data_IF_933264022330
#
_entry.id   IF_933264022330
#
_cell.length_a   1.000
_cell.length_b   1.000
_cell.length_c   1.000
_cell.angle_alpha   90.00
_cell.angle_beta   90.00
_cell.angle_gamma   90.00
#
_symmetry.space_group_name_H-M   'P 1'
#
loop_
_entity.id
_entity.type
_entity.pdbx_description
1 polymer ?
#
# COMPACT_ATOMS: atom_id res chain seq x y z
N UNK A 1 -33.94 5.50 33.51
CA UNK A 1 -32.76 5.69 32.35
C UNK A 1 -31.45 6.25 32.96
N UNK A 2 -30.45 5.39 32.81
CA UNK A 2 -29.05 5.64 33.30
C UNK A 2 -28.17 5.98 32.01
N UNK A 3 -27.95 7.39 32.28
CA UNK A 3 -26.91 7.96 31.49
C UNK A 3 -25.63 8.06 31.94
N UNK A 4 -24.47 7.46 31.57
CA UNK A 4 -23.25 6.86 31.99
C UNK A 4 -22.87 7.91 30.91
N UNK A 5 -22.23 9.48 31.60
CA UNK A 5 -21.55 10.55 30.71
C UNK A 5 -19.99 9.63 31.26
N UNK A 6 -19.13 9.44 29.89
CA UNK A 6 -17.72 9.19 30.21
C UNK A 6 -16.88 10.88 30.00
N UNK A 7 -16.10 11.25 31.24
CA UNK A 7 -15.06 12.42 30.68
C UNK A 7 -14.17 11.65 30.47
N UNK A 8 -13.56 11.72 29.19
CA UNK A 8 -12.61 11.77 28.74
C UNK A 8 -11.71 12.84 29.09
N UNK A 9 -10.72 12.91 29.86
CA UNK A 9 -9.65 13.89 30.36
C UNK A 9 -8.87 13.74 29.16
N UNK A 10 -8.40 14.80 28.06
CA UNK A 10 -7.04 14.47 27.63
C UNK A 10 -6.23 15.38 28.08
N UNK A 11 -5.24 14.23 28.54
CA UNK A 11 -4.24 15.20 28.80
C UNK A 11 -3.62 15.88 27.43
N UNK A 12 -3.59 16.68 27.38
CA UNK A 12 -2.70 17.62 26.73
C UNK A 12 -1.57 17.96 27.49
N UNK A 13 -0.76 17.24 27.00
CA UNK A 13 0.81 17.98 27.38
C UNK A 13 2.22 16.84 26.81
N UNK A 14 2.56 16.76 25.77
CA UNK A 14 4.03 16.97 25.81
C UNK A 14 4.36 17.56 24.02
N UNK A 15 5.21 18.41 23.68
CA UNK A 15 5.30 19.27 22.40
C UNK A 15 5.57 18.00 21.00
N UNK A 16 5.48 16.77 21.89
CA UNK A 16 5.82 15.85 21.25
C UNK A 16 5.33 14.84 21.10
N UNK A 17 4.02 14.62 21.40
CA UNK A 17 3.23 13.50 21.51
C UNK A 17 2.54 13.67 20.06
N UNK A 18 2.89 12.59 19.12
CA UNK A 18 2.13 11.93 17.62
C UNK A 18 1.57 11.10 18.03
N UNK A 19 0.21 11.03 17.63
CA UNK A 19 -0.61 9.58 18.01
C UNK A 19 -0.58 8.63 16.83
N UNK A 20 0.05 9.64 15.31
CA UNK A 20 0.25 8.56 14.32
C UNK A 20 1.98 8.13 14.28
N UNK A 21 2.70 8.25 15.45
CA UNK A 21 4.06 8.17 15.37
C UNK A 21 4.08 6.54 15.29
N UNK A 22 5.01 5.78 14.83
CA UNK A 22 5.46 4.57 14.25
C UNK A 22 5.66 3.90 15.63
N UNK A 23 5.59 2.95 16.08
CA UNK A 23 6.19 2.16 17.62
C UNK A 23 5.75 2.45 18.66
N UNK A 24 4.60 3.35 18.63
CA UNK A 24 3.78 4.45 20.37
C UNK A 24 3.14 3.02 20.47
N UNK A 25 2.85 2.20 20.08
CA UNK A 25 1.97 0.87 20.24
C UNK A 25 2.58 -0.08 19.35
N UNK A 26 3.34 -1.21 20.45
CA UNK A 26 3.80 -2.27 19.12
C UNK A 26 3.95 -3.45 19.61
N UNK A 27 3.20 -4.58 18.70
CA UNK A 27 2.84 -5.59 19.03
C UNK A 27 4.23 -6.77 18.88
N UNK A 28 4.41 -7.39 19.54
CA UNK A 28 5.37 -8.36 19.24
C UNK A 28 5.82 -8.90 18.01
N UNK A 29 7.24 -9.62 18.19
CA UNK A 29 7.65 -9.59 16.82
C UNK A 29 7.15 -10.84 16.12
N UNK A 30 6.53 -11.20 15.31
CA UNK A 30 5.80 -12.20 14.40
C UNK A 30 6.19 -12.82 12.90
N UNK A 31 6.99 -13.95 13.04
CA UNK A 31 7.53 -14.13 12.25
C UNK A 31 6.93 -15.00 10.99
N UNK A 32 5.64 -14.81 11.19
CA UNK A 32 4.18 -15.16 10.29
C UNK A 32 3.75 -13.63 9.52
N UNK A 33 3.94 -12.71 10.28
CA UNK A 33 3.71 -11.69 9.11
C UNK A 33 4.68 -11.53 8.26
N UNK A 34 3.97 -10.68 7.43
CA UNK A 34 4.55 -10.42 6.13
C UNK A 34 4.22 -8.25 5.36
N UNK A 35 5.02 -7.98 5.15
CA UNK A 35 4.34 -7.07 4.42
C UNK A 35 5.28 -6.78 2.98
N UNK A 36 4.40 -5.91 2.14
CA UNK A 36 4.72 -5.59 0.66
C UNK A 36 4.28 -4.62 0.40
N UNK A 37 4.73 -3.60 0.34
CA UNK A 37 4.90 -1.69 0.20
C UNK A 37 5.24 -1.32 -1.35
N UNK A 38 4.36 -0.48 -1.70
CA UNK A 38 4.77 -0.13 -2.88
C UNK A 38 4.49 1.59 -2.71
N UNK A 39 5.16 2.34 -2.90
CA UNK A 39 4.56 3.82 -2.80
C UNK A 39 5.69 4.41 -4.15
N UNK A 40 5.04 5.26 -5.36
CA UNK A 40 5.12 5.52 -6.54
C UNK A 40 4.88 6.61 -6.27
N UNK A 41 5.80 7.83 -6.27
CA UNK A 41 5.88 9.12 -6.54
C UNK A 41 6.14 9.89 -8.16
N UNK A 42 7.29 9.37 -8.49
CA UNK A 42 7.88 9.70 -9.41
C UNK A 42 7.44 8.91 -10.68
N UNK A 43 6.28 9.54 -11.56
CA UNK A 43 5.99 8.83 -13.16
C UNK A 43 6.66 8.78 -14.10
N UNK A 44 7.12 8.31 -15.13
CA UNK A 44 7.74 8.58 -16.54
C UNK A 44 6.94 9.58 -17.40
N UNK A 45 5.19 8.95 -17.34
CA UNK A 45 4.48 9.17 -18.58
C UNK A 45 3.12 10.33 -18.56
N UNK A 46 2.89 9.99 -16.95
CA UNK A 46 2.14 10.80 -16.31
C UNK A 46 2.48 11.77 -15.25
N UNK A 47 1.54 13.00 -14.15
CA UNK A 47 1.75 13.49 -13.48
C UNK A 47 2.57 12.41 -12.10
N UNK A 48 3.37 13.44 -11.37
CA UNK A 48 3.45 13.14 -10.37
C UNK A 48 2.76 12.73 -9.26
N UNK A 49 2.78 12.08 -8.08
CA UNK A 49 1.98 11.86 -7.30
C UNK A 49 2.76 12.56 -6.21
N UNK A 50 1.87 13.00 -4.98
CA UNK A 50 2.76 13.90 -3.69
C UNK A 50 2.90 12.96 -2.70
N UNK A 51 3.75 13.04 -1.84
CA UNK A 51 3.78 12.11 -0.52
C UNK A 51 3.99 10.43 -1.01
N UNK A 52 3.51 9.89 -1.85
CA UNK A 52 3.21 8.49 -1.87
C UNK A 52 4.54 7.89 -1.87
N UNK A 53 6.07 8.27 -1.91
CA UNK A 53 7.33 7.57 -1.31
C UNK A 53 7.20 7.57 -0.40
N UNK A 54 6.92 9.08 0.34
CA UNK A 54 6.85 9.04 2.21
C UNK A 54 6.09 8.57 3.03
N UNK A 55 4.89 8.22 2.28
CA UNK A 55 3.47 7.15 2.76
C UNK A 55 3.83 5.69 3.02
N UNK A 56 4.78 5.50 1.72
CA UNK A 56 5.16 4.22 2.27
C UNK A 56 6.78 3.68 2.85
N UNK A 57 7.67 4.97 2.92
CA UNK A 57 8.63 4.90 4.41
C UNK A 57 7.86 4.74 5.32
N UNK A 58 7.01 5.74 5.69
CA UNK A 58 5.96 5.90 6.57
C UNK A 58 5.56 4.65 7.13
N UNK A 59 4.70 3.75 6.42
CA UNK A 59 4.53 2.17 6.14
C UNK A 59 4.94 0.91 6.45
N UNK A 60 6.20 1.48 6.08
CA UNK A 60 7.51 0.37 6.25
C UNK A 60 8.02 0.64 8.26
N UNK A 61 7.71 1.78 8.71
CA UNK A 61 8.26 1.96 9.74
C UNK A 61 7.06 1.35 10.79
N UNK A 62 5.84 1.40 10.61
CA UNK A 62 4.72 1.06 11.28
C UNK A 62 4.31 -0.92 11.08
N UNK A 63 4.96 -1.32 9.51
CA UNK A 63 5.15 -2.49 9.55
C UNK A 63 6.68 -2.74 10.89
N UNK A 64 7.57 -2.47 10.63
CA UNK A 64 8.86 -2.66 11.64
C UNK A 64 8.00 -2.92 13.15
N UNK A 65 7.95 -1.27 13.49
CA UNK A 65 7.88 -1.53 15.07
C UNK A 65 6.56 -1.11 15.95
N UNK A 66 5.10 -1.28 14.98
CA UNK A 66 3.39 -1.74 15.36
C UNK A 66 3.53 -2.57 15.39
N UNK A 67 3.39 -3.30 13.98
CA UNK A 67 2.92 -4.51 13.60
C UNK A 67 3.92 -5.66 14.10
N UNK A 68 4.92 -5.46 13.99
CA UNK A 68 6.00 -6.66 14.48
C UNK A 68 6.58 -7.44 13.46
N UNK A 69 6.75 -7.19 12.30
CA UNK A 69 7.07 -7.43 10.95
C UNK A 69 8.63 -7.58 10.89
N UNK A 70 9.34 -8.72 11.06
CA UNK A 70 10.39 -8.39 11.00
C UNK A 70 11.14 -8.10 9.69
N UNK A 71 12.41 -7.28 9.67
CA UNK A 71 12.71 -6.35 8.34
C UNK A 71 12.84 -7.65 7.06
N UNK A 72 13.66 -8.61 7.52
CA UNK A 72 13.44 -9.64 6.57
C UNK A 72 12.30 -10.38 5.42
N UNK A 73 11.55 -9.67 6.16
CA UNK A 73 9.73 -10.36 5.90
C UNK A 73 8.81 -9.06 5.56
N UNK A 74 9.75 -8.08 5.58
CA UNK A 74 9.32 -6.48 4.56
C UNK A 74 9.65 -6.61 3.08
N UNK A 75 9.30 -6.88 1.94
CA UNK A 75 9.54 -6.31 0.86
C UNK A 75 8.78 -4.68 0.10
N UNK A 76 9.68 -3.74 -0.48
CA UNK A 76 9.27 -2.41 -0.56
C UNK A 76 9.24 -2.33 -2.03
N UNK A 77 9.09 -1.39 -2.54
CA UNK A 77 9.14 -0.64 -3.74
C UNK A 77 9.19 0.69 -4.28
N UNK A 78 10.06 1.42 -4.23
CA UNK A 78 9.71 3.07 -4.20
C UNK A 78 10.41 3.86 -5.54
N UNK A 79 9.17 4.03 -6.37
CA UNK A 79 9.35 5.11 -7.29
C UNK A 79 9.89 3.75 -8.41
N UNK A 80 11.15 4.53 -8.95
CA UNK A 80 11.90 3.78 -10.20
C UNK A 80 11.97 2.06 -10.11
N UNK A 81 11.83 1.35 -8.61
CA UNK A 81 12.04 -0.04 -8.28
C UNK A 81 10.53 -0.62 -7.97
N UNK A 82 9.43 0.22 -8.26
CA UNK A 82 7.88 0.36 -8.79
C UNK A 82 7.57 -0.41 -10.25
N UNK A 83 8.11 -0.49 -11.16
CA UNK A 83 7.77 -0.51 -12.64
C UNK A 83 7.45 -2.19 -12.59
N UNK A 84 6.32 -2.21 -13.72
CA UNK A 84 5.76 -3.36 -14.14
C UNK A 84 6.27 -4.68 -14.13
N UNK A 85 7.47 -4.87 -14.30
CA UNK A 85 8.45 -6.07 -14.01
C UNK A 85 8.66 -6.31 -12.29
N UNK A 86 8.93 -4.70 -11.72
CA UNK A 86 9.41 -5.09 -10.08
C UNK A 86 7.79 -6.18 -9.38
N UNK A 87 6.53 -5.57 -9.96
CA UNK A 87 5.71 -6.10 -9.40
C UNK A 87 5.52 -7.80 -9.75
N UNK A 88 5.66 -8.31 -11.02
CA UNK A 88 5.61 -9.42 -11.42
C UNK A 88 6.72 -10.34 -10.37
N UNK A 89 7.67 -9.43 -9.87
CA UNK A 89 8.83 -10.18 -9.62
C UNK A 89 8.46 -10.82 -7.42
N UNK A 90 7.55 -9.77 -7.05
CA UNK A 90 6.42 -9.85 -5.94
C UNK A 90 5.77 -11.67 -5.55
N UNK A 91 5.45 -12.02 -6.92
CA UNK A 91 5.07 -13.71 -6.70
C UNK A 91 5.62 -14.53 -6.56
N UNK A 92 6.95 -14.52 -7.02
CA UNK A 92 8.00 -15.54 -7.03
C UNK A 92 8.39 -15.16 -5.31
N UNK A 93 8.32 -14.06 -4.89
CA UNK A 93 9.11 -13.92 -2.91
C UNK A 93 8.01 -14.22 -2.47
N UNK A 94 6.40 -13.89 -2.81
CA UNK A 94 5.53 -14.31 -1.82
C UNK A 94 5.47 -15.73 -1.64
N UNK A 95 5.46 -16.78 -2.76
CA UNK A 95 5.70 -17.95 -2.78
C UNK A 95 6.76 -18.68 -2.13
N UNK A 96 7.66 -18.00 -1.53
CA UNK A 96 8.91 -18.31 -0.60
C UNK A 96 8.94 -17.91 0.89
N UNK A 97 8.07 -16.90 1.22
CA UNK A 97 7.55 -16.32 1.95
C UNK A 97 6.12 -16.66 2.93
N UNK A 98 4.91 -17.07 1.88
CA UNK A 98 3.62 -17.46 2.44
C UNK A 98 3.63 -18.68 2.78
N UNK A 99 2.49 -18.53 4.02
CA UNK A 99 2.32 -20.12 3.98
C UNK A 99 0.70 -19.76 4.88
N UNK A 100 0.28 -21.32 5.33
CA UNK A 100 -1.06 -21.15 5.92
C UNK A 100 -1.82 -20.35 7.30
N UNK A 101 -0.15 -20.22 7.75
CA UNK A 101 -0.49 -18.96 9.44
C UNK A 101 -0.08 -17.74 8.67
N UNK A 102 0.57 -17.28 7.70
CA UNK A 102 1.15 -16.07 7.22
C UNK A 102 -0.42 -15.19 7.46
N UNK A 103 -0.29 -13.93 7.51
CA UNK A 103 -0.74 -12.66 7.91
C UNK A 103 0.13 -11.84 6.96
N UNK A 104 -0.90 -11.71 5.75
CA UNK A 104 0.21 -10.29 4.79
C UNK A 104 -0.69 -9.13 4.54
N UNK A 105 0.51 -8.00 4.86
CA UNK A 105 -0.15 -6.74 4.69
C UNK A 105 0.46 -6.47 3.46
N UNK A 106 -0.24 -5.77 3.04
CA UNK A 106 -0.42 -4.84 1.01
C UNK A 106 -0.78 -3.55 1.18
N UNK A 107 0.91 -2.41 0.95
CA UNK A 107 0.13 -1.40 0.96
C UNK A 107 0.40 -0.62 -0.09
N UNK A 108 -0.25 0.29 -1.08
CA UNK A 108 -0.02 0.72 -1.81
C UNK A 108 -0.58 1.92 -2.01
N UNK A 109 0.13 3.24 -2.16
CA UNK A 109 0.58 4.70 -2.27
C UNK A 109 0.54 4.72 -3.64
N UNK A 110 -0.56 5.56 -4.58
CA UNK A 110 0.21 6.09 -6.12
C UNK A 110 -1.16 6.23 -6.97
N UNK A 111 -1.12 6.59 -7.99
CA UNK A 111 -1.77 6.38 -9.23
C UNK A 111 -2.42 5.10 -9.18
N UNK A 112 -4.23 5.74 -9.05
CA UNK A 112 -4.66 3.99 -9.57
C UNK A 112 -5.64 5.22 -10.55
N UNK A 113 -6.24 3.74 -11.45
CA UNK A 113 -7.23 4.48 -12.55
C UNK A 113 -7.97 2.94 -12.60
N UNK A 114 -9.71 3.69 -13.53
CA UNK A 114 -10.66 2.97 -14.01
C UNK A 114 -10.38 2.46 -15.03
N UNK A 115 -10.64 1.18 -15.66
CA UNK A 115 -10.76 0.75 -17.57
C UNK A 115 -11.87 -0.02 -17.15
N UNK A 116 -12.69 0.04 -17.89
CA UNK A 116 -13.73 -0.99 -17.94
C UNK A 116 -14.38 -1.08 -16.88
N UNK A 117 -14.48 -0.79 -15.59
CA UNK A 117 -14.91 -1.26 -14.34
C UNK A 117 -14.09 -2.00 -13.49
N UNK A 118 -12.52 -1.67 -14.30
CA UNK A 118 -11.80 -2.54 -13.18
C UNK A 118 -10.72 -1.21 -12.54
N UNK A 119 -10.34 -1.74 -11.72
CA UNK A 119 -9.38 -1.20 -10.84
C UNK A 119 -8.30 -1.19 -11.16
N UNK A 120 -7.09 -0.55 -11.75
CA UNK A 120 -5.92 -0.72 -12.00
C UNK A 120 -4.92 -0.18 -11.03
N UNK A 121 -3.35 -0.45 -10.77
CA UNK A 121 -2.65 0.36 -10.00
C UNK A 121 -1.54 0.39 -11.23
N UNK A 122 -0.94 1.61 -11.49
CA UNK A 122 -0.14 2.04 -12.08
C UNK A 122 1.28 2.31 -11.23
N UNK A 123 2.42 1.30 -12.52
CA UNK A 123 3.34 0.97 -11.90
C UNK A 123 3.99 2.69 -12.59
N UNK A 124 5.58 2.72 -12.02
CA UNK A 124 6.31 3.73 -11.96
C UNK A 124 6.86 4.21 -13.74
N UNK A 125 6.72 3.35 -14.43
CA UNK A 125 7.01 2.94 -15.90
C UNK A 125 5.63 2.68 -16.63
N UNK A 126 4.13 3.28 -16.17
CA UNK A 126 2.98 3.27 -16.72
C UNK A 126 3.26 4.17 -18.15
N UNK A 127 2.72 3.48 -19.21
CA UNK A 127 2.00 3.94 -20.47
C UNK A 127 1.06 4.49 -20.98
N UNK A 128 0.75 5.25 -21.07
CA UNK A 128 -1.01 6.02 -21.60
C UNK A 128 -1.21 5.13 -23.04
N UNK A 129 -0.52 5.08 -23.50
CA UNK A 129 -0.60 4.14 -24.93
C UNK A 129 -0.64 2.65 -24.77
N UNK A 130 -0.26 2.12 -24.04
CA UNK A 130 -0.35 0.93 -23.36
C UNK A 130 -1.12 0.39 -22.33
N UNK A 131 -2.03 0.94 -21.95
CA UNK A 131 -3.26 0.87 -20.47
C UNK A 131 -2.62 -0.26 -19.76
N UNK A 132 -3.37 -1.53 -21.09
CA UNK A 132 -3.69 -2.87 -20.29
C UNK A 132 -2.57 -3.66 -20.38
N UNK A 133 -1.72 -3.30 -20.84
CA UNK A 133 0.42 -3.69 -21.17
C UNK A 133 1.48 -3.29 -20.13
N UNK A 134 0.66 -1.94 -19.36
CA UNK A 134 1.70 -1.08 -18.55
C UNK A 134 1.12 -0.60 -17.00
N UNK A 135 -0.41 -1.56 -16.93
CA UNK A 135 -0.78 -1.63 -15.53
C UNK A 135 -1.30 -2.59 -15.33
N UNK A 136 -1.58 -2.72 -13.77
CA UNK A 136 -1.79 -4.00 -12.99
C UNK A 136 -3.37 -3.97 -12.67
N UNK A 137 -4.36 -5.14 -12.65
CA UNK A 137 -5.72 -5.02 -12.05
C UNK A 137 -5.09 -5.35 -10.68
N UNK A 138 -5.85 -4.16 -9.94
CA UNK A 138 -5.85 -4.47 -8.16
C UNK A 138 -6.56 -6.10 -7.92
N UNK A 139 -7.28 -6.19 -8.85
CA UNK A 139 -7.93 -8.02 -8.43
C UNK A 139 -7.09 -9.10 -8.45
N UNK A 140 -6.40 -8.85 -9.79
CA UNK A 140 -5.43 -10.05 -10.12
C UNK A 140 -4.12 -9.80 -9.08
N UNK A 141 -3.64 -8.93 -8.30
CA UNK A 141 -2.98 -8.24 -7.78
C UNK A 141 -2.95 -9.08 -6.27
N UNK A 142 -4.46 -8.80 -5.76
CA UNK A 142 -4.70 -9.38 -4.49
C UNK A 142 -5.13 -10.90 -4.75
N UNK A 143 -5.54 -11.54 -6.10
CA UNK A 143 -5.89 -12.75 -6.26
C UNK A 143 -4.19 -13.53 -6.33
N UNK A 144 -3.32 -13.33 -6.66
CA UNK A 144 -1.75 -13.60 -6.53
C UNK A 144 -1.58 -13.40 -5.41
N UNK A 145 -1.36 -12.56 -4.06
CA UNK A 145 -1.61 -12.79 -2.97
C UNK A 145 -2.60 -13.99 -2.15
N UNK A 146 -3.52 -14.07 -2.57
CA UNK A 146 -4.18 -15.06 -1.93
C UNK A 146 -4.33 -16.67 -2.43
N UNK A 147 -3.68 -16.46 -3.68
CA UNK A 147 -2.76 -18.11 -3.97
C UNK A 147 -1.73 -18.62 -3.49
N UNK A 148 -1.39 -18.01 -2.71
CA UNK A 148 -0.01 -18.20 -1.64
C UNK A 148 -0.93 -19.00 -0.76
N UNK A 149 -2.08 -19.04 -0.32
CA UNK A 149 -3.04 -19.68 0.60
C UNK A 149 -3.00 -18.81 2.46
N UNK A 150 -2.98 -17.63 2.65
CA UNK A 150 -2.30 -16.86 3.99
C UNK A 150 -3.39 -17.30 4.64
N UNK A 151 -3.20 -16.88 6.33
CA UNK A 151 -4.35 -16.79 6.96
C UNK A 151 -5.06 -15.80 6.60
N UNK A 152 -4.69 -14.48 6.62
CA UNK A 152 -5.43 -13.46 6.22
C UNK A 152 -4.41 -12.59 5.51
N UNK A 153 -5.07 -11.64 4.28
CA UNK A 153 -4.56 -10.06 3.58
C UNK A 153 -5.32 -9.11 4.56
N UNK A 154 -4.00 -8.30 4.50
CA UNK A 154 -4.91 -6.94 4.40
C UNK A 154 -4.40 -6.09 3.94
N UNK A 155 -5.08 -5.48 3.00
CA UNK A 155 -4.86 -4.35 1.93
C UNK A 155 -5.12 -3.41 2.14
N UNK A 156 -4.22 -1.98 1.60
CA UNK A 156 -4.26 -0.48 2.12
C UNK A 156 -3.93 -0.23 0.89
N UNK A 157 -4.99 0.74 0.52
CA UNK A 157 -4.77 1.46 -0.88
C UNK A 157 -4.99 2.85 -0.62
N UNK A 158 -3.74 3.84 -1.00
CA UNK A 158 -4.15 5.31 -0.98
C UNK A 158 -3.50 5.54 -2.00
N UNK A 159 -4.87 5.41 -3.11
CA UNK A 159 -4.68 5.73 -4.68
C UNK A 159 -6.55 6.21 -5.33
N UNK A 160 -6.27 7.09 -5.98
CA UNK A 160 -7.76 7.17 -6.31
C UNK A 160 -7.96 6.42 -7.75
N UNK A 161 -8.68 5.68 -8.09
CA UNK A 161 -9.61 4.64 -9.01
C UNK A 161 -10.57 5.41 -9.62
N UNK A 162 -10.50 6.59 -9.62
CA UNK A 162 -11.61 7.73 -10.41
C UNK A 162 -11.26 7.71 -11.93
N UNK A 163 -9.71 7.64 -12.27
CA UNK A 163 -9.11 8.43 -12.93
C UNK A 163 -8.88 9.86 -13.33
N UNK A 164 -8.92 10.48 -12.27
CA UNK A 164 -8.40 11.80 -12.06
C UNK A 164 -7.16 11.44 -10.68
N UNK A 165 -6.64 12.55 -11.06
CA UNK A 165 -5.64 12.67 -10.12
C UNK A 165 -5.56 13.62 -8.44
N UNK A 166 -5.37 13.54 -7.68
CA UNK A 166 -5.85 14.38 -6.00
C UNK A 166 -6.18 15.47 -6.14
N UNK A 167 -5.56 15.95 -7.06
CA UNK A 167 -5.40 17.47 -7.73
C UNK A 167 -7.31 17.34 -8.61
N UNK A 168 -7.99 16.85 -8.93
CA UNK A 168 -9.14 17.04 -9.85
C UNK A 168 -8.46 16.52 -11.23
N UNK A 169 -7.64 16.60 -11.73
CA UNK A 169 -7.33 16.72 -12.98
C UNK A 169 -7.13 14.90 -13.46
N UNK A 170 -7.37 15.27 -15.00
CA UNK A 170 -7.51 13.80 -15.59
C UNK A 170 -6.36 13.24 -16.12
N UNK A 171 -6.29 11.91 -15.31
CA UNK A 171 -4.80 11.71 -15.47
C UNK A 171 -4.56 10.93 -16.58
N UNK A 172 -5.46 10.22 -17.56
CA UNK A 172 -5.99 9.68 -18.97
C UNK A 172 -6.39 9.98 -19.37
N UNK A 173 -6.52 10.76 -20.64
CA UNK A 173 -7.70 11.22 -21.27
C UNK A 173 -8.53 9.51 -21.90
N UNK A 174 -9.94 9.76 -21.94
CA UNK A 174 -10.88 8.38 -21.74
C UNK A 174 -10.91 7.52 -20.87
N UNK A 175 -9.87 7.23 -20.15
CA UNK A 175 -10.16 6.82 -18.50
C UNK A 175 -11.16 7.29 -17.72
N UNK A 176 -12.24 6.57 -16.96
CA UNK A 176 -13.64 7.29 -16.23
C UNK A 176 -13.21 6.26 -15.15
#
# INVERSE_FOLDING_TARGET
FISVQREFNFVSETKDYDPLRPGLISAPNNKNRIAIIVGIKDYKDIPDTKYADKDAFTFIDYANETLGINSSNIKYFIDDEAGFLDFKTIEKWLASKVNKNSEVFFFYSGHGANNNGQSLLLPSDFRTDLIDDSSITKESFLQQIADQNPKHIFAFFDACFSGLSREGETLIAGLR
#
